data_IF_815995199485
#
_entry.id   IF_815995199485
#
_cell.length_a   1.000
_cell.length_b   1.000
_cell.length_c   1.000
_cell.angle_alpha   90.00
_cell.angle_beta   90.00
_cell.angle_gamma   90.00
#
_symmetry.space_group_name_H-M   'P 1'
#
loop_
_entity.id
_entity.type
_entity.pdbx_description
1 polymer ?
#
# COMPACT_ATOMS: atom_id res chain seq x y z
N UNK A 1 -21.82 30.50 -11.57
CA UNK A 1 -22.06 29.29 -10.18
C UNK A 1 -22.65 28.08 -10.29
N UNK A 2 -21.49 27.23 -10.04
CA UNK A 2 -22.19 25.36 -10.32
C UNK A 2 -22.35 25.18 -8.90
N UNK A 3 -23.20 24.34 -9.30
CA UNK A 3 -24.56 23.66 -8.31
C UNK A 3 -23.38 22.85 -7.29
N UNK A 4 -23.33 23.18 -5.80
CA UNK A 4 -22.63 22.33 -4.66
C UNK A 4 -23.16 21.05 -5.07
N UNK A 5 -21.60 19.95 -4.41
CA UNK A 5 -21.95 18.47 -4.63
C UNK A 5 -22.72 18.24 -3.08
N UNK A 6 -23.67 17.30 -3.47
CA UNK A 6 -24.49 17.00 -2.41
C UNK A 6 -23.30 15.06 -1.76
N UNK A 7 -23.72 14.99 -0.46
CA UNK A 7 -22.93 14.26 0.32
C UNK A 7 -22.32 12.83 0.14
N UNK A 8 -23.40 12.05 -0.95
CA UNK A 8 -22.65 11.13 -1.69
C UNK A 8 -22.04 11.24 -2.55
N UNK A 9 -21.63 12.24 -3.25
CA UNK A 9 -20.17 12.65 -4.09
C UNK A 9 -19.24 12.83 -2.91
N UNK A 10 -19.42 13.80 -2.53
CA UNK A 10 -18.34 14.20 -1.46
C UNK A 10 -17.78 12.79 -0.78
N UNK A 11 -18.83 11.51 -0.36
CA UNK A 11 -18.18 10.07 0.39
C UNK A 11 -17.55 9.71 -0.73
N UNK A 12 -17.94 9.36 -1.84
CA UNK A 12 -17.36 8.98 -2.86
C UNK A 12 -15.94 9.49 -3.44
N UNK A 13 -15.89 11.09 -3.19
CA UNK A 13 -14.50 11.22 -3.10
C UNK A 13 -13.40 11.10 -2.09
N UNK A 14 -13.76 11.34 -0.77
CA UNK A 14 -13.08 10.61 -0.19
C UNK A 14 -12.46 9.11 -0.16
N UNK A 15 -13.42 8.28 -0.53
CA UNK A 15 -13.29 6.81 -1.14
C UNK A 15 -12.79 6.47 -2.23
N UNK A 16 -12.25 7.24 -2.46
CA UNK A 16 -11.28 7.69 -4.52
C UNK A 16 -12.76 6.66 -5.02
N UNK A 17 -13.72 6.93 -5.09
CA UNK A 17 -14.37 5.63 -5.69
C UNK A 17 -14.85 6.64 -7.69
N UNK A 18 -14.55 8.00 -7.17
CA UNK A 18 -14.99 9.21 -8.40
C UNK A 18 -13.91 8.49 -9.59
N UNK A 19 -14.51 9.32 -10.64
CA UNK A 19 -13.86 8.88 -12.22
C UNK A 19 -12.47 9.88 -12.11
N UNK A 20 -11.64 9.87 -12.44
CA UNK A 20 -10.08 11.20 -12.08
C UNK A 20 -10.99 12.44 -12.69
N UNK A 21 -11.96 12.43 -13.83
CA UNK A 21 -12.42 13.82 -14.10
C UNK A 21 -12.67 14.20 -13.34
N UNK A 22 -14.20 13.88 -12.52
CA UNK A 22 -15.18 14.00 -11.68
C UNK A 22 -14.60 14.42 -9.84
N UNK A 23 -13.11 13.45 -9.77
CA UNK A 23 -12.28 14.27 -8.69
C UNK A 23 -11.99 15.16 -8.76
N UNK A 24 -11.08 15.44 -10.03
CA UNK A 24 -10.44 16.84 -9.93
C UNK A 24 -11.50 18.16 -9.76
N UNK A 25 -12.87 17.72 -10.82
CA UNK A 25 -14.00 19.28 -10.56
C UNK A 25 -14.32 19.10 -8.75
N UNK A 26 -14.44 17.91 -8.19
CA UNK A 26 -14.73 18.05 -6.54
C UNK A 26 -13.69 19.08 -5.79
N UNK A 27 -12.65 18.77 -5.91
CA UNK A 27 -11.21 19.13 -5.34
C UNK A 27 -11.03 20.73 -5.73
N UNK A 28 -11.56 21.05 -7.06
CA UNK A 28 -11.40 22.16 -7.48
C UNK A 28 -12.86 23.42 -6.80
N UNK A 29 -13.72 22.51 -6.66
CA UNK A 29 -15.23 23.33 -6.22
C UNK A 29 -14.94 23.57 -4.60
N UNK A 30 -14.44 22.67 -3.97
CA UNK A 30 -14.52 22.24 -2.66
C UNK A 30 -12.97 23.43 -2.09
N UNK A 31 -12.33 23.70 -2.48
CA UNK A 31 -11.13 25.25 -2.78
C UNK A 31 -11.72 26.08 -2.66
N UNK A 32 -13.22 26.14 -3.48
CA UNK A 32 -13.51 27.57 -3.73
C UNK A 32 -15.14 27.77 -3.40
N UNK A 33 -15.32 26.74 -2.74
CA UNK A 33 -16.59 26.97 -1.95
C UNK A 33 -16.91 26.41 -0.42
N UNK A 34 -16.90 27.38 0.35
CA UNK A 34 -16.82 27.42 1.98
C UNK A 34 -18.25 26.42 2.10
N UNK A 35 -19.41 26.35 1.76
CA UNK A 35 -20.79 25.00 2.19
C UNK A 35 -19.88 23.68 1.64
N UNK A 36 -19.02 23.23 0.51
CA UNK A 36 -18.82 22.23 0.23
C UNK A 36 -17.45 21.85 1.34
N UNK A 37 -17.16 22.68 1.75
CA UNK A 37 -15.82 22.82 2.47
C UNK A 37 -16.26 21.93 4.05
N UNK A 38 -17.40 22.64 4.69
CA UNK A 38 -18.22 22.42 5.81
C UNK A 38 -18.48 20.97 5.28
N UNK A 39 -19.26 20.68 4.60
CA UNK A 39 -19.65 19.37 4.64
C UNK A 39 -18.93 18.38 3.95
N UNK A 40 -17.85 18.84 3.84
CA UNK A 40 -16.62 17.66 3.51
C UNK A 40 -15.92 17.33 4.75
N UNK A 41 -15.82 18.38 5.29
CA UNK A 41 -15.41 17.95 7.18
C UNK A 41 -16.23 17.44 7.91
N UNK A 42 -17.19 17.01 7.69
CA UNK A 42 -18.20 17.08 8.36
C UNK A 42 -18.38 15.54 8.38
N UNK A 43 -18.41 14.73 6.65
CA UNK A 43 -18.30 13.21 6.37
C UNK A 43 -16.91 12.90 6.66
N UNK A 44 -15.77 13.70 6.89
CA UNK A 44 -14.45 13.13 7.22
C UNK A 44 -14.21 13.42 9.18
N UNK A 45 -15.02 14.16 9.61
CA UNK A 45 -15.57 13.67 11.19
C UNK A 45 -16.17 12.21 11.91
N UNK A 46 -17.45 12.28 10.93
CA UNK A 46 -17.91 11.10 11.20
C UNK A 46 -17.19 9.69 10.88
N UNK A 47 -16.25 9.28 9.62
CA UNK A 47 -15.74 8.41 9.13
C UNK A 47 -14.70 8.02 10.26
N UNK A 48 -13.87 9.51 10.32
CA UNK A 48 -13.00 9.61 11.69
C UNK A 48 -13.31 8.52 13.24
N UNK A 49 -14.72 8.86 13.63
CA UNK A 49 -15.43 8.60 14.57
C UNK A 49 -15.79 6.68 14.46
N UNK A 50 -15.76 6.75 13.29
CA UNK A 50 -16.61 4.80 13.12
C UNK A 50 -15.03 3.93 12.88
N UNK A 51 -13.63 5.19 12.11
CA UNK A 51 -12.56 4.11 12.15
C UNK A 51 -11.53 4.00 13.80
N UNK A 52 -11.81 5.42 14.40
CA UNK A 52 -11.47 5.25 15.96
C UNK A 52 -12.41 3.99 17.03
N UNK A 53 -13.61 4.12 16.61
CA UNK A 53 -14.29 2.89 17.27
C UNK A 53 -13.92 1.26 16.77
N UNK A 54 -13.72 0.84 15.48
CA UNK A 54 -13.29 0.23 14.99
C UNK A 54 -11.96 -0.60 15.17
N UNK A 55 -10.58 0.67 15.67
CA UNK A 55 -9.77 0.13 16.04
C UNK A 55 -9.09 -0.84 16.64
N UNK A 56 -10.04 -0.92 18.16
CA UNK A 56 -9.86 -1.90 18.76
C UNK A 56 -9.84 -3.03 18.04
N UNK A 57 -10.80 -3.74 16.98
CA UNK A 57 -11.51 -4.54 16.09
C UNK A 57 -10.74 -5.16 15.14
N UNK A 58 -9.90 -4.47 14.56
CA UNK A 58 -9.17 -4.13 13.10
C UNK A 58 -7.73 -4.54 14.00
N UNK A 59 -7.26 -4.15 14.51
CA UNK A 59 -5.97 -5.01 15.79
C UNK A 59 -5.71 -6.54 15.60
N UNK A 60 -7.42 -6.38 16.11
CA UNK A 60 -7.26 -8.01 16.39
C UNK A 60 -7.70 -8.54 15.78
N UNK A 61 -8.40 -8.60 14.35
CA UNK A 61 -8.88 -9.38 13.21
C UNK A 61 -7.71 -9.58 12.42
N UNK A 62 -6.96 -8.64 11.98
CA UNK A 62 -5.79 -8.43 11.06
C UNK A 62 -4.55 -8.43 11.53
N UNK A 63 -3.95 -9.82 11.78
CA UNK A 63 -2.38 -10.49 12.63
C UNK A 63 -1.85 -10.01 10.81
N UNK A 64 -1.70 -8.47 11.01
CA UNK A 64 -0.47 -8.20 9.87
C UNK A 64 0.67 -8.49 9.95
N UNK A 65 1.05 -8.97 11.13
CA UNK A 65 2.51 -9.65 10.96
C UNK A 65 2.79 -10.69 10.22
N UNK A 66 1.81 -11.52 10.43
CA UNK A 66 2.14 -13.16 9.92
C UNK A 66 1.44 -12.83 7.88
N UNK A 67 0.59 -12.20 8.07
CA UNK A 67 0.54 -11.45 6.75
C UNK A 67 1.24 -10.85 5.86
N UNK A 68 2.33 -10.05 6.10
CA UNK A 68 2.89 -9.04 6.20
C UNK A 68 4.19 -10.34 6.08
N UNK A 69 4.54 -11.35 7.02
CA UNK A 69 5.47 -12.56 6.92
C UNK A 69 5.55 -12.91 5.41
N UNK A 70 4.03 -13.52 5.05
CA UNK A 70 3.49 -14.22 3.83
C UNK A 70 3.73 -13.81 2.69
N UNK A 71 3.01 -11.92 2.74
CA UNK A 71 3.38 -11.53 1.43
C UNK A 71 5.09 -10.96 0.96
N UNK A 72 5.61 -10.44 2.48
CA UNK A 72 7.16 -10.97 1.79
C UNK A 72 7.78 -11.95 1.12
N UNK A 73 7.53 -13.24 1.70
CA UNK A 73 7.97 -14.65 1.42
C UNK A 73 7.97 -14.62 0.09
N UNK A 74 6.32 -14.50 -0.34
CA UNK A 74 5.46 -14.47 -1.72
C UNK A 74 6.78 -13.59 -2.77
N UNK A 75 6.97 -12.08 -2.17
CA UNK A 75 7.76 -11.32 -3.06
C UNK A 75 9.37 -11.41 -3.28
N UNK A 76 9.52 -12.34 -2.11
CA UNK A 76 10.80 -12.48 -2.27
C UNK A 76 11.14 -13.82 -3.30
N UNK A 77 10.26 -14.40 -3.29
CA UNK A 77 10.57 -15.68 -4.41
C UNK A 77 10.09 -15.48 -5.97
N UNK A 78 9.07 -13.75 -5.61
CA UNK A 78 8.90 -14.06 -7.04
C UNK A 78 9.98 -12.68 -7.68
N UNK A 79 10.85 -12.28 -6.87
CA UNK A 79 11.92 -11.56 -7.38
C UNK A 79 13.02 -12.06 -7.22
N UNK A 80 13.00 -13.78 -6.72
CA UNK A 80 14.03 -14.43 -6.96
C UNK A 80 14.22 -15.33 -8.70
N UNK A 81 13.10 -15.57 -8.82
CA UNK A 81 12.56 -16.22 -9.91
C UNK A 81 12.84 -14.92 -11.53
N UNK A 82 12.52 -13.85 -11.20
CA UNK A 82 12.90 -12.82 -11.79
C UNK A 82 14.25 -12.72 -12.38
N UNK A 83 15.08 -12.55 -11.12
CA UNK A 83 16.44 -12.49 -11.22
C UNK A 83 17.07 -13.64 -11.90
N UNK A 84 16.50 -14.80 -11.65
CA UNK A 84 17.04 -16.05 -12.26
C UNK A 84 16.59 -15.62 -13.70
N UNK A 85 15.75 -15.35 -14.51
CA UNK A 85 15.56 -14.97 -15.69
C UNK A 85 16.13 -13.83 -16.00
N UNK A 86 16.31 -13.04 -15.82
CA UNK A 86 17.44 -11.95 -16.16
C UNK A 86 18.62 -12.53 -16.33
N UNK A 87 19.53 -13.68 -15.10
CA UNK A 87 20.47 -14.31 -15.56
C UNK A 87 20.66 -15.23 -16.56
N UNK A 88 19.35 -15.73 -16.87
CA UNK A 88 19.26 -16.73 -18.18
C UNK A 88 19.20 -16.12 -19.39
N UNK A 89 18.37 -14.82 -19.74
CA UNK A 89 18.76 -13.90 -20.70
C UNK A 89 19.56 -13.19 -20.71
N UNK A 90 20.68 -12.93 -19.77
CA UNK A 90 21.50 -12.53 -20.11
C UNK A 90 22.89 -13.63 -20.41
N UNK A 91 22.93 -14.91 -20.12
CA UNK A 91 23.32 -15.75 -20.29
C UNK A 91 23.56 -16.31 -21.79
N UNK A 92 22.24 -16.11 -22.04
CA UNK A 92 21.80 -16.55 -23.57
C UNK A 92 21.94 -15.33 -24.53
N UNK A 93 21.80 -13.86 -24.76
CA UNK A 93 22.76 -12.54 -24.89
C UNK A 93 23.65 -12.47 -25.20
N UNK A 94 24.70 -13.06 -24.11
CA UNK A 94 26.15 -13.85 -24.06
C UNK A 94 26.87 -14.62 -24.82
N UNK A 95 25.55 -15.70 -25.17
CA UNK A 95 26.29 -16.56 -26.12
C UNK A 95 25.78 -16.45 -27.51
N UNK A 96 24.99 -15.49 -27.70
CA UNK A 96 24.48 -14.95 -29.04
C UNK A 96 25.65 -14.42 -29.83
N UNK A 97 26.98 -13.83 -29.18
CA UNK A 97 27.85 -12.92 -29.50
C UNK A 97 29.25 -13.37 -29.45
N UNK A 98 29.46 -14.65 -29.54
CA UNK A 98 30.28 -15.98 -29.65
C UNK A 98 30.55 -16.44 -31.37
N UNK A 99 31.43 -16.51 -32.16
CA UNK A 99 31.66 -15.99 -33.46
C UNK A 99 31.12 -17.40 -33.58
N UNK A 100 30.47 -17.89 -34.94
CA UNK A 100 29.84 -18.83 -35.80
C UNK A 100 30.45 -20.62 -35.87
N UNK A 101 31.97 -20.26 -35.13
CA UNK A 101 32.96 -21.22 -35.18
C UNK A 101 32.72 -22.59 -33.67
N UNK A 102 32.20 -21.58 -32.97
CA UNK A 102 32.11 -22.52 -31.53
C UNK A 102 30.81 -23.38 -31.45
N UNK A 103 29.57 -23.48 -32.07
CA UNK A 103 28.53 -23.82 -32.09
C UNK A 103 28.55 -25.59 -32.23
N UNK A 104 29.66 -25.94 -33.25
CA UNK A 104 30.17 -27.85 -33.66
C UNK A 104 30.26 -28.20 -31.91
N UNK A 105 31.51 -27.54 -31.32
CA UNK A 105 31.71 -28.23 -29.85
C UNK A 105 30.94 -28.08 -29.08
N UNK A 106 30.14 -27.38 -28.73
CA UNK A 106 28.77 -26.78 -27.83
C UNK A 106 28.59 -28.10 -27.69
N UNK A 107 27.78 -28.69 -28.19
CA UNK A 107 26.59 -29.59 -28.89
C UNK A 107 27.56 -30.85 -28.13
N UNK A 108 28.77 -31.24 -28.18
CA UNK A 108 29.27 -32.62 -27.36
C UNK A 108 29.64 -32.47 -26.19
N UNK A 109 29.67 -31.09 -25.53
CA UNK A 109 29.76 -31.11 -24.29
C UNK A 109 28.16 -31.26 -23.50
N UNK A 110 27.08 -30.64 -24.14
CA UNK A 110 25.87 -31.11 -23.69
C UNK A 110 25.55 -32.65 -23.76
N UNK A 111 25.78 -32.82 -24.32
CA UNK A 111 25.66 -34.46 -24.76
C UNK A 111 26.57 -35.30 -23.67
N UNK A 112 27.82 -34.99 -23.43
CA UNK A 112 28.48 -35.47 -22.33
C UNK A 112 27.85 -35.32 -20.99
N UNK A 113 27.43 -34.05 -21.09
CA UNK A 113 27.11 -33.85 -20.04
C UNK A 113 25.49 -34.56 -19.22
N UNK A 114 24.76 -34.64 -20.50
CA UNK A 114 23.36 -35.52 -19.98
C UNK A 114 23.68 -37.04 -19.76
N UNK A 115 24.78 -37.91 -20.89
CA UNK A 115 25.01 -39.29 -20.45
C UNK A 115 25.58 -39.53 -19.23
N UNK A 116 26.33 -38.28 -18.66
CA UNK A 116 27.34 -38.33 -17.42
C UNK A 116 26.26 -37.94 -16.46
N UNK A 117 24.66 -37.37 -16.40
CA UNK A 117 23.92 -37.05 -15.42
C UNK A 117 23.13 -38.48 -15.36
N UNK A 118 22.87 -39.23 -16.89
CA UNK A 118 22.30 -40.02 -16.51
C UNK A 118 22.92 -41.61 -16.29
N UNK A 119 24.15 -41.61 -16.42
CA UNK A 119 24.92 -42.72 -15.50
C UNK A 119 25.00 -42.50 -14.12
N UNK A 120 25.14 -41.33 -13.90
CA UNK A 120 24.84 -41.08 -12.18
C UNK A 120 23.77 -41.55 -11.65
N UNK A 121 22.50 -41.36 -12.06
CA UNK A 121 20.85 -41.90 -11.74
C UNK A 121 20.66 -43.15 -12.20
N UNK A 122 22.00 -43.82 -11.20
CA UNK A 122 21.42 -45.12 -11.50
C UNK A 122 20.26 -46.21 -10.81
N UNK A 123 19.09 -46.41 -11.49
CA UNK A 123 17.83 -46.75 -10.90
C UNK A 123 17.99 -48.01 -9.94
N UNK A 124 17.55 -47.76 -8.69
CA UNK A 124 17.35 -49.02 -8.07
C UNK A 124 16.20 -49.57 -8.43
N UNK A 125 16.14 -50.30 -8.60
CA UNK A 125 14.92 -51.24 -9.18
C UNK A 125 14.21 -51.83 -7.47
N UNK A 126 12.77 -50.77 -7.88
CA UNK A 126 11.83 -51.09 -6.86
C UNK A 126 10.46 -51.85 -7.96
N UNK A 127 10.20 -52.86 -8.34
CA UNK A 127 9.46 -53.42 -8.87
C UNK A 127 8.26 -54.30 -7.73
N UNK A 128 7.10 -54.15 -8.10
CA UNK A 128 6.81 -54.73 -7.56
C UNK A 128 5.82 -53.85 -6.13
N UNK A 129 4.63 -53.17 -6.71
CA UNK A 129 3.57 -53.49 -5.60
C UNK A 129 2.29 -52.45 -6.57
N UNK A 130 1.35 -53.10 -7.31
CA UNK A 130 0.21 -52.93 -8.24
C UNK A 130 -0.43 -53.75 -8.20
N UNK A 131 -1.33 -54.33 -6.89
CA UNK A 131 -1.92 -54.80 -6.69
C UNK A 131 -2.68 -54.05 -5.45
N UNK A 132 -4.64 -54.29 -5.54
CA UNK A 132 -5.61 -53.68 -5.19
C UNK A 132 -5.95 -52.77 -3.90
N UNK A 133 -6.25 -51.96 -4.23
CA UNK A 133 -7.94 -52.03 -3.98
C UNK A 133 -8.86 -51.13 -4.49
N UNK A 134 -9.88 -51.76 -4.94
CA UNK A 134 -11.56 -51.74 -5.28
C UNK A 134 -12.49 -51.25 -3.78
N UNK A 135 -12.94 -50.53 -4.06
CA UNK A 135 -14.00 -50.55 -3.26
C UNK A 135 -13.77 -49.01 -2.40
N UNK A 136 -14.95 -47.93 -2.01
CA UNK A 136 -15.98 -47.96 -2.15
C UNK A 136 -16.38 -46.38 -2.07
N UNK A 137 -17.23 -45.92 -3.04
CA UNK A 137 -17.49 -44.30 -2.98
C UNK A 137 -18.71 -44.78 -1.91
N UNK A 138 -19.36 -44.24 -1.03
CA UNK A 138 -20.33 -44.16 -0.61
C UNK A 138 -21.27 -43.03 -1.75
N UNK A 139 -22.11 -43.08 -2.46
CA UNK A 139 -23.01 -41.46 -2.81
C UNK A 139 -23.78 -41.27 -1.84
N UNK A 140 -23.50 -39.87 -1.95
CA UNK A 140 -24.10 -39.28 -0.56
C UNK A 140 -25.17 -38.17 -1.36
N UNK A 141 -26.38 -38.94 -1.46
CA UNK A 141 -27.69 -38.70 -1.97
C UNK A 141 -27.92 -36.94 -1.31
N UNK A 142 -27.88 -36.04 -1.79
CA UNK A 142 -28.39 -34.59 -1.90
C UNK A 142 -29.22 -34.53 -2.47
N UNK A 143 -30.88 -34.61 -0.59
CA UNK A 143 -31.78 -34.40 -0.28
C UNK A 143 -32.45 -33.11 -0.24
N UNK A 144 -32.47 -32.56 -1.87
CA UNK A 144 -32.70 -30.97 -1.54
C UNK A 144 -34.08 -31.09 -1.21
N UNK A 145 -34.31 -30.67 0.10
CA UNK A 145 -35.86 -30.58 0.54
C UNK A 145 -35.92 -28.79 0.70
N UNK A 146 -36.54 -28.56 -0.83
CA UNK A 146 -37.38 -27.15 -0.71
C UNK A 146 -38.51 -27.44 0.33
N UNK A 147 -38.72 -26.25 1.11
CA UNK A 147 -40.57 -26.77 1.34
C UNK A 147 -41.24 -24.88 0.90
N UNK A 148 -42.22 -25.71 0.03
CA UNK A 148 -43.16 -24.80 -0.74
C UNK A 148 -44.07 -24.16 0.61
N UNK A 149 -44.49 -23.14 0.43
CA UNK A 149 -45.44 -22.62 0.47
C UNK A 149 -46.75 -22.97 1.55
N UNK A 150 -46.76 -22.24 3.12
CA UNK A 150 -48.31 -22.53 3.68
C UNK A 150 -48.31 -20.22 4.00
N UNK A 151 -49.36 -20.12 3.13
CA UNK A 151 -49.80 -18.91 3.10
C UNK A 151 -51.43 -19.24 4.15
N UNK A 152 -51.49 -18.27 5.18
CA UNK A 152 -52.71 -17.90 5.55
C UNK A 152 -53.04 -16.75 6.23
N UNK A 153 -54.15 -16.13 6.36
CA UNK A 153 -54.91 -14.77 5.71
C UNK A 153 -54.54 -14.08 6.22
N UNK A 154 -54.84 -12.28 5.39
CA UNK A 154 -55.30 -11.18 5.54
C UNK A 154 -56.16 -11.00 6.87
N UNK A 155 -56.01 -10.02 7.77
CA UNK A 155 -56.49 -9.10 8.43
C UNK A 155 -56.15 -7.81 8.68
N UNK A 156 -56.39 -6.85 8.27
CA UNK A 156 -56.54 -5.50 8.38
C UNK A 156 -57.25 -4.97 9.12
N UNK A 157 -57.28 -4.38 10.34
CA UNK A 157 -57.67 -2.73 10.52
C UNK A 157 -56.49 -1.75 11.33
N UNK A 158 -56.58 -0.63 10.30
CA UNK A 158 -57.10 0.79 11.12
C UNK A 158 -55.75 1.56 11.49
N UNK A 159 -55.63 2.90 11.12
CA UNK A 159 -54.88 3.92 10.92
C UNK A 159 -54.46 4.75 12.31
N UNK A 160 -53.32 4.23 13.57
CA UNK A 160 -53.31 5.77 14.64
C UNK A 160 -52.22 6.38 14.42
N UNK A 161 -52.78 7.63 14.42
CA UNK A 161 -52.27 9.14 14.90
C UNK A 161 -50.80 9.30 14.57
N UNK A 162 -50.72 10.21 14.04
CA UNK A 162 -48.90 11.04 14.38
C UNK A 162 -48.66 11.47 15.50
N UNK A 163 -48.01 11.55 16.62
CA UNK A 163 -47.41 12.18 17.59
C UNK A 163 -46.81 13.85 16.81
N UNK A 164 -47.61 14.66 16.84
CA UNK A 164 -47.19 16.29 16.93
C UNK A 164 -46.69 16.49 17.83
N UNK A 165 -45.18 16.94 17.82
CA UNK A 165 -44.32 17.14 18.43
C UNK A 165 -44.01 19.15 17.97
N UNK A 166 -45.07 19.64 18.41
CA UNK A 166 -44.11 21.22 18.45
C UNK A 166 -43.42 21.85 19.55
N UNK A 167 -42.23 22.15 19.77
CA UNK A 167 -41.97 23.03 20.31
C UNK A 167 -40.03 23.36 20.16
N UNK A 168 -40.57 25.02 19.16
CA UNK A 168 -40.19 26.08 19.26
C UNK A 168 -38.33 26.01 20.48
N UNK A 169 -37.72 25.95 19.17
CA UNK A 169 -36.04 26.60 19.71
C UNK A 169 -35.60 27.35 18.42
N UNK A 170 -36.09 28.48 18.53
CA UNK A 170 -34.85 29.71 17.70
C UNK A 170 -33.64 29.08 17.68
N UNK A 171 -32.57 29.27 16.84
CA UNK A 171 -31.15 29.20 17.18
C UNK A 171 -30.78 30.66 17.64
N UNK A 172 -30.34 30.91 18.60
CA UNK A 172 -29.63 32.28 19.12
C UNK A 172 -28.69 32.01 18.57
N UNK A 173 -28.13 33.23 17.59
CA UNK A 173 -27.19 34.20 16.93
C UNK A 173 -25.96 34.02 17.77
N UNK A 174 -25.00 33.54 18.43
CA UNK A 174 -23.75 33.54 19.15
C UNK A 174 -22.96 34.32 17.96
N UNK A 175 -22.59 35.88 18.40
CA UNK A 175 -21.64 36.29 17.51
C UNK A 175 -20.63 36.16 18.23
N UNK A 176 -19.81 35.06 17.41
CA UNK A 176 -18.65 35.26 17.92
C UNK A 176 -17.81 36.28 17.34
N UNK A 177 -17.39 36.88 18.67
CA UNK A 177 -16.29 38.36 18.00
C UNK A 177 -15.36 37.86 18.06
N UNK A 178 -14.22 37.46 16.82
CA UNK A 178 -13.28 37.45 16.89
C UNK A 178 -11.85 38.36 16.89
N UNK A 179 -11.51 38.58 18.41
CA UNK A 179 -10.25 39.49 18.09
C UNK A 179 -8.74 38.78 18.33
N UNK A 180 -8.10 39.42 17.58
CA UNK A 180 -6.98 38.64 16.64
C UNK A 180 -6.19 39.09 18.27
N UNK A 181 -5.70 37.69 18.65
CA UNK A 181 -4.70 37.74 19.50
C UNK A 181 -3.10 37.85 18.57
N UNK A 182 -2.92 39.14 18.82
CA UNK A 182 -1.73 39.33 18.69
C UNK A 182 -1.16 38.37 19.59
N UNK A 183 -0.41 37.05 19.47
CA UNK A 183 0.65 36.14 20.22
C UNK A 183 2.21 36.69 20.18
N UNK A 184 2.24 38.03 20.61
CA UNK A 184 3.88 38.46 21.07
C UNK A 184 4.45 37.67 21.87
N UNK A 185 4.59 36.87 21.07
CA UNK A 185 5.57 35.24 21.82
C UNK A 185 7.24 35.89 21.17
N UNK A 186 7.55 36.88 22.04
CA UNK A 186 8.76 36.86 22.01
C UNK A 186 9.52 35.63 22.88
N UNK A 187 10.29 34.80 21.76
CA UNK A 187 11.06 33.96 21.72
C UNK A 187 12.31 34.12 21.91
N UNK A 188 12.44 34.29 23.33
CA UNK A 188 13.65 33.79 24.18
C UNK A 188 14.48 32.93 23.91
N UNK A 189 14.95 33.41 23.09
CA UNK A 189 16.57 31.95 21.85
C UNK A 189 17.16 31.43 22.95
N UNK A 190 16.60 30.72 23.47
CA UNK A 190 17.45 30.54 24.69
C UNK A 190 19.23 29.23 24.53
N UNK A 191 19.97 30.04 23.94
CA UNK A 191 20.92 29.94 23.63
C UNK A 191 21.70 28.50 24.39
N UNK A 192 21.12 27.55 23.82
CA UNK A 192 22.00 26.25 24.55
C UNK A 192 23.18 26.07 23.79
N UNK A 193 24.41 26.06 24.49
CA UNK A 193 25.93 25.77 25.06
C UNK A 193 26.06 24.63 23.27
N UNK A 194 26.61 25.33 22.22
CA UNK A 194 27.84 24.22 21.44
C UNK A 194 27.32 23.00 21.43
N UNK A 195 26.57 22.06 20.55
CA UNK A 195 25.75 21.14 20.08
C UNK A 195 26.89 20.92 18.91
N UNK A 196 28.17 20.83 19.08
CA UNK A 196 28.78 20.29 17.89
C UNK A 196 27.94 19.48 17.30
N UNK A 197 28.14 19.59 15.47
CA UNK A 197 27.63 18.61 14.82
C UNK A 197 28.06 17.17 14.82
N UNK A 198 27.50 16.16 15.87
CA UNK A 198 28.01 14.94 15.78
C UNK A 198 27.57 14.25 15.05
N UNK A 199 28.80 13.89 13.81
CA UNK A 199 28.80 12.64 12.56
C UNK A 199 27.44 12.05 12.82
N UNK A 200 26.47 11.99 11.54
CA UNK A 200 25.14 10.93 12.33
C UNK A 200 25.81 9.78 12.27
N UNK A 201 25.34 9.07 13.37
CA UNK A 201 25.93 7.52 13.87
C UNK A 201 24.77 7.01 12.49
N UNK A 202 25.52 6.57 11.65
CA UNK A 202 24.49 5.29 11.05
C UNK A 202 24.54 4.48 11.78
N UNK A 203 23.80 3.57 10.99
CA UNK A 203 23.83 2.11 11.97
C UNK A 203 24.68 1.03 10.44
N UNK A 204 25.23 0.36 10.68
CA UNK A 204 26.24 -0.94 9.69
C UNK A 204 24.99 -0.97 8.54
N UNK A 205 25.55 -0.66 7.43
CA UNK A 205 24.22 -1.12 6.17
C UNK A 205 23.37 -0.12 5.79
N UNK A 206 23.16 1.12 7.21
CA UNK A 206 21.93 2.10 6.97
C UNK A 206 22.86 3.28 5.99
N UNK A 207 23.94 3.43 5.89
CA UNK A 207 24.66 4.57 4.77
C UNK A 207 24.20 4.05 3.28
N UNK A 208 24.51 2.93 3.06
CA UNK A 208 23.83 2.86 1.18
C UNK A 208 22.52 2.76 1.33
N UNK A 209 21.69 2.90 2.26
CA UNK A 209 20.50 3.25 1.85
C UNK A 209 19.95 4.90 2.14
N UNK A 210 20.48 4.83 2.73
CA UNK A 210 20.87 6.84 3.19
C UNK A 210 21.21 7.55 1.62
N UNK A 211 22.27 7.21 1.19
CA UNK A 211 22.33 7.87 -0.27
C UNK A 211 21.59 7.21 -1.43
N UNK A 212 21.43 5.96 -1.43
CA UNK A 212 20.38 5.29 -2.55
C UNK A 212 19.02 6.60 -2.25
N UNK A 213 18.08 7.01 -0.75
CA UNK A 213 17.02 7.55 -0.77
C UNK A 213 17.44 9.09 -1.39
N UNK A 214 18.83 9.56 -1.05
CA UNK A 214 19.07 10.77 -1.48
C UNK A 214 19.27 11.26 -2.86
N UNK A 215 19.94 10.09 -3.62
CA UNK A 215 19.87 10.48 -5.00
C UNK A 215 18.57 10.32 -5.52
N UNK A 216 17.82 9.04 -5.41
CA UNK A 216 16.41 9.11 -6.10
C UNK A 216 15.33 9.84 -5.29
N UNK A 217 15.97 11.16 -4.39
CA UNK A 217 14.65 12.19 -4.19
C UNK A 217 15.18 13.68 -4.81
N UNK A 218 16.23 13.67 -5.18
CA UNK A 218 17.26 14.77 -6.18
C UNK A 218 16.63 14.43 -7.60
N UNK A 219 16.38 13.08 -7.88
CA UNK A 219 15.45 13.14 -9.67
C UNK A 219 14.32 13.05 -9.39
N UNK A 220 13.22 12.65 -8.42
CA UNK A 220 12.01 12.87 -8.06
C UNK A 220 11.44 14.27 -7.95
N UNK A 221 12.01 14.55 -6.88
CA UNK A 221 11.65 16.26 -6.97
C UNK A 221 11.86 16.95 -8.55
N UNK A 222 12.71 16.72 -9.18
CA UNK A 222 13.49 17.39 -10.49
C UNK A 222 12.20 16.95 -11.57
N UNK A 223 11.37 15.81 -11.57
CA UNK A 223 10.67 15.32 -12.30
C UNK A 223 9.15 14.83 -12.12
N UNK A 224 8.84 14.93 -10.65
CA UNK A 224 7.27 15.12 -10.30
C UNK A 224 6.11 15.66 -10.45
N UNK A 225 6.51 16.86 -10.99
CA UNK A 225 5.70 17.87 -11.84
C UNK A 225 5.71 17.72 -12.76
N UNK A 226 6.07 17.04 -13.57
CA UNK A 226 5.90 16.49 -14.83
C UNK A 226 5.29 15.51 -15.21
N UNK A 227 5.34 14.34 -14.45
CA UNK A 227 5.26 13.05 -14.64
C UNK A 227 3.78 12.76 -13.74
N UNK A 228 3.50 13.54 -12.93
CA UNK A 228 2.40 13.07 -11.83
C UNK A 228 1.05 14.41 -11.90
N UNK A 229 -0.25 14.33 -12.21
CA UNK A 229 -1.08 14.88 -12.07
C UNK A 229 -0.84 15.30 -11.01
N UNK A 230 -1.86 16.44 -10.59
CA UNK A 230 -1.74 17.02 -9.06
C UNK A 230 -2.78 16.14 -8.06
N UNK A 231 -3.27 15.32 -8.52
CA UNK A 231 -4.23 14.43 -7.22
C UNK A 231 -3.50 13.11 -6.70
N UNK A 232 -2.47 12.65 -7.80
CA UNK A 232 -1.14 11.55 -8.16
C UNK A 232 -0.07 12.13 -6.84
N UNK A 233 0.00 13.42 -7.04
CA UNK A 233 1.44 14.16 -6.52
C UNK A 233 0.75 14.08 -4.72
N UNK A 234 -0.15 14.25 -4.69
CA UNK A 234 -1.06 14.69 -3.32
C UNK A 234 -0.74 13.36 -2.41
N UNK A 235 -1.10 12.20 -3.46
CA UNK A 235 -1.23 10.65 -2.86
C UNK A 235 -0.23 10.27 -2.59
N UNK A 236 1.41 11.38 -3.26
CA UNK A 236 2.81 10.55 -3.58
C UNK A 236 2.87 11.16 -2.09
N UNK A 237 2.71 12.36 -1.94
CA UNK A 237 3.56 13.35 -1.35
C UNK A 237 2.97 12.71 0.61
N UNK A 238 1.67 12.34 0.52
CA UNK A 238 1.49 11.80 2.06
C UNK A 238 1.55 10.26 2.18
N UNK A 239 1.90 9.46 1.50
CA UNK A 239 2.46 8.26 1.43
C UNK A 239 4.18 8.15 1.72
N UNK A 240 4.87 9.58 1.16
CA UNK A 240 6.09 9.44 1.87
C UNK A 240 6.22 10.48 2.89
N UNK A 241 5.55 11.17 3.63
CA UNK A 241 5.41 11.75 4.78
C UNK A 241 5.43 10.56 6.05
N UNK A 242 4.20 9.43 5.39
CA UNK A 242 4.61 8.58 6.36
C UNK A 242 5.44 7.62 6.64
N UNK A 243 5.84 7.49 5.46
CA UNK A 243 6.96 6.58 5.55
C UNK A 243 8.27 7.51 5.75
N UNK A 244 8.48 8.79 5.93
CA UNK A 244 9.49 9.54 6.61
C UNK A 244 9.36 9.31 8.26
N UNK A 245 8.47 9.88 8.47
CA UNK A 245 7.89 9.53 9.84
C UNK A 245 8.31 8.15 10.93
N UNK A 246 8.00 7.33 10.15
CA UNK A 246 7.96 5.54 10.25
C UNK A 246 9.74 5.46 10.56
N UNK A 247 10.82 6.13 9.74
CA UNK A 247 12.22 6.22 9.43
C UNK A 247 12.61 7.29 10.56
N UNK A 248 11.98 7.71 11.31
CA UNK A 248 12.43 9.13 11.90
C UNK A 248 11.84 8.43 13.59
N UNK A 249 10.93 8.00 13.29
CA UNK A 249 10.31 6.87 14.74
C UNK A 249 11.66 6.18 15.32
N UNK A 250 11.91 5.68 14.27
CA UNK A 250 12.79 3.72 14.63
C UNK A 250 13.97 4.25 14.64
N UNK A 251 14.56 5.51 13.85
CA UNK A 251 16.39 5.81 13.65
C UNK A 251 16.32 6.36 15.30
N UNK A 252 15.21 6.88 16.03
CA UNK A 252 14.62 7.96 17.62
C UNK A 252 14.91 6.39 18.02
N UNK A 253 14.37 5.40 18.06
CA UNK A 253 14.06 4.06 18.65
C UNK A 253 15.66 3.16 19.01
N UNK A 254 16.05 3.07 17.52
CA UNK A 254 17.36 2.22 17.73
C UNK A 254 18.70 3.48 18.26
N UNK A 255 18.39 4.46 18.40
CA UNK A 255 19.33 4.97 19.01
C UNK A 255 19.26 5.42 20.36
N UNK A 256 18.14 4.93 20.90
CA UNK A 256 18.04 4.80 22.25
C UNK A 256 18.05 3.47 22.69
N UNK A 257 17.82 2.58 22.24
CA UNK A 257 18.04 0.78 22.21
C UNK A 257 18.98 0.26 21.42
N UNK A 258 19.95 0.53 20.98
CA UNK A 258 20.75 -0.27 20.04
C UNK A 258 20.76 -1.99 19.81
N UNK A 259 20.06 -2.60 20.73
CA UNK A 259 20.10 -4.09 20.96
C UNK A 259 18.82 -4.23 20.57
N UNK A 260 17.71 -2.81 20.24
CA UNK A 260 16.34 -4.00 19.24
C UNK A 260 16.59 -3.72 17.81
N UNK A 261 16.72 -5.31 17.86
CA UNK A 261 16.57 -5.85 16.75
C UNK A 261 15.06 -5.68 15.77
N UNK A 262 14.12 -5.87 16.45
CA UNK A 262 13.16 -5.56 15.35
C UNK A 262 12.83 -4.08 15.29
N UNK A 263 13.20 -2.97 15.41
CA UNK A 263 13.27 -1.85 15.40
C UNK A 263 14.33 -1.02 14.52
N UNK A 264 15.47 -2.16 14.25
CA UNK A 264 16.33 -2.13 13.12
C UNK A 264 15.90 -2.69 11.99
N UNK A 265 14.68 -3.98 12.06
CA UNK A 265 14.35 -4.43 10.95
C UNK A 265 13.41 -3.52 10.54
N UNK A 266 12.13 -2.93 11.35
CA UNK A 266 11.22 -1.97 10.79
C UNK A 266 11.98 -0.56 10.18
N UNK A 267 13.13 -0.01 10.57
CA UNK A 267 13.71 0.70 9.94
C UNK A 267 14.13 0.47 8.36
N UNK A 268 14.78 -0.67 8.78
CA UNK A 268 15.10 -1.55 7.27
C UNK A 268 14.15 -1.48 6.24
N UNK A 269 13.25 -1.98 6.68
CA UNK A 269 12.03 -2.20 5.66
C UNK A 269 11.49 -0.99 5.16
N UNK A 270 11.43 0.39 6.41
CA UNK A 270 10.74 1.68 5.79
C UNK A 270 12.07 1.89 5.49
N UNK A 271 13.41 1.64 4.94
CA UNK A 271 14.02 2.29 3.90
C UNK A 271 14.04 2.02 2.51
N UNK A 272 13.91 0.73 2.40
CA UNK A 272 13.22 0.55 1.57
C UNK A 272 12.12 0.57 0.56
N UNK A 273 10.80 0.30 1.40
CA UNK A 273 9.66 1.23 1.26
C UNK A 273 9.63 2.87 0.56
N UNK A 274 10.42 3.34 1.07
CA UNK A 274 10.67 4.23 0.37
C UNK A 274 11.57 4.48 -0.56
N UNK A 275 12.72 3.72 -1.26
CA UNK A 275 12.94 3.61 -2.08
C UNK A 275 12.35 2.96 -3.15
N UNK A 276 11.12 2.20 -3.13
CA UNK A 276 10.53 1.56 -4.11
C UNK A 276 9.20 2.86 -4.29
N UNK A 277 8.95 3.33 -3.34
CA UNK A 277 8.02 4.44 -3.36
C UNK A 277 8.78 5.54 -4.54
N UNK A 278 10.08 5.82 -4.52
CA UNK A 278 11.20 6.99 -5.41
C UNK A 278 11.21 6.19 -6.35
N UNK A 279 11.45 5.21 -6.29
CA UNK A 279 11.57 4.56 -8.03
C UNK A 279 10.42 4.38 -8.67
N UNK A 280 9.39 4.10 -8.47
CA UNK A 280 7.76 4.30 -8.73
C UNK A 280 7.09 5.54 -9.75
N UNK A 281 8.04 6.75 -9.04
CA UNK A 281 8.09 8.41 -9.85
C UNK A 281 8.83 8.46 -11.32
N UNK A 282 10.13 7.23 -10.89
CA UNK A 282 11.21 7.24 -11.90
C UNK A 282 11.14 6.71 -12.94
N UNK A 283 10.21 5.68 -12.55
CA UNK A 283 9.56 4.57 -13.72
C UNK A 283 8.86 5.01 -14.53
N UNK A 284 7.95 5.91 -13.98
CA UNK A 284 7.07 6.37 -14.31
C UNK A 284 7.48 7.47 -15.35
N UNK A 285 8.20 8.52 -15.07
CA UNK A 285 8.97 9.46 -15.50
C UNK A 285 9.88 8.60 -16.79
N UNK A 286 10.11 7.46 -17.06
CA UNK A 286 11.27 6.72 -17.75
C UNK A 286 9.78 6.43 -19.43
N UNK A 287 8.56 6.11 -18.96
CA UNK A 287 7.50 5.74 -19.31
C UNK A 287 6.70 6.51 -20.59
N UNK A 288 6.94 7.81 -19.64
CA UNK A 288 6.51 9.15 -20.18
C UNK A 288 7.21 9.66 -20.92
N UNK A 289 8.71 9.33 -21.15
CA UNK A 289 9.76 9.93 -22.07
C UNK A 289 10.05 8.73 -22.84
N UNK A 290 9.49 8.01 -23.38
CA UNK A 290 9.32 6.47 -23.92
C UNK A 290 8.09 6.71 -25.08
N UNK A 291 7.58 7.62 -24.92
CA UNK A 291 6.27 7.58 -25.44
C UNK A 291 6.21 8.92 -25.86
N UNK A 292 7.27 9.96 -25.84
CA UNK A 292 7.11 11.22 -26.46
C UNK A 292 7.93 11.17 -28.10
#
# INVERSE_FOLDING_TARGET
MEKCFDEGTLQAFLDNELTPELSQRVARHVAACDPCAELLAEVEEETALVFEALEQEINVLVPTQRLWTKINETIETENRQRSLWHRLTAFVKGLSLLHPQVIAFGSLLLIVGVVSALIVIKPENRAGELANIRSSVPAVTVSQSNPSVDEPPVDTPVPAAAPKIASESAPRAVNANYVPRESNQRVIEKKEPGVQPRAPQFLDGEETYVRTIARLEKTVDSNKDEVMKPSARFSYEKNLAVVNDTISKMKREVRRNPKNDDAKQILFASYQNKIELLNSVTQRSELMASMR
#
